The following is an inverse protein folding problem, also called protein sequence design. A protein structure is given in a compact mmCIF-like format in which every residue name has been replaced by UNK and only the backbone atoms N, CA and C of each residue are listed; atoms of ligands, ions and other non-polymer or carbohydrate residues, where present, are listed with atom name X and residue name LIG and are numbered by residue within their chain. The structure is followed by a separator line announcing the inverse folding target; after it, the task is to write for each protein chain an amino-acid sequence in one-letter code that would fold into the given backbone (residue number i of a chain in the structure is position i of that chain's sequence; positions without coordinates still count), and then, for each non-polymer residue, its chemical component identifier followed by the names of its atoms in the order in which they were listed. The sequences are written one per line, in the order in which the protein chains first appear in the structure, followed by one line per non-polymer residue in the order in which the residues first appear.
data_IF_005811929235
#
_entry.id   IF_005811929235
#
_cell.length_a   1.000
_cell.length_b   1.000
_cell.length_c   1.000
_cell.angle_alpha   90.00
_cell.angle_beta   90.00
_cell.angle_gamma   90.00
#
_symmetry.space_group_name_H-M   'P 1'
#
loop_
_entity.id
_entity.type
_entity.pdbx_description
1 polymer ?
#
# COMPACT_ATOMS: atom_id res chain seq x y z
N UNK A 1 -4.73 48.63 25.73
CA UNK A 1 -3.88 47.19 25.50
C UNK A 1 -5.12 46.17 25.88
N UNK A 2 -5.77 45.81 25.16
CA UNK A 2 -6.67 44.71 24.78
C UNK A 2 -7.13 44.07 23.68
N UNK A 3 -6.67 44.10 22.67
CA UNK A 3 -7.19 43.58 21.45
C UNK A 3 -6.03 42.39 20.57
N UNK A 4 -5.02 42.13 21.35
CA UNK A 4 -4.04 41.94 20.09
C UNK A 4 -3.82 39.88 20.61
N UNK A 5 -5.04 39.81 21.52
CA UNK A 5 -4.80 38.37 22.10
C UNK A 5 -5.63 37.70 20.54
N UNK A 6 -6.25 38.26 20.43
CA UNK A 6 -7.39 37.44 19.52
C UNK A 6 -6.73 37.00 18.30
N UNK A 7 -6.11 37.94 17.91
CA UNK A 7 -4.90 37.88 16.47
C UNK A 7 -4.03 36.46 16.34
N UNK A 8 -3.91 35.86 17.66
CA UNK A 8 -2.69 34.53 17.67
C UNK A 8 -3.76 33.47 17.47
N UNK A 9 -5.16 33.41 17.69
CA UNK A 9 -5.60 32.14 17.38
C UNK A 9 -6.12 31.81 15.98
N UNK A 10 -6.01 32.75 14.60
CA UNK A 10 -6.65 32.74 13.54
C UNK A 10 -5.12 31.82 13.04
N UNK A 11 -4.05 32.10 13.48
CA UNK A 11 -2.81 31.94 12.22
C UNK A 11 -2.50 30.21 12.42
N UNK A 12 -2.85 29.05 13.49
CA UNK A 12 -2.73 28.28 13.94
C UNK A 12 -3.85 27.09 12.98
N UNK A 13 -4.25 27.39 12.52
CA UNK A 13 -5.29 26.55 11.40
C UNK A 13 -5.41 26.63 9.74
N UNK A 14 -3.75 26.80 9.73
CA UNK A 14 -3.75 26.79 8.01
C UNK A 14 -2.46 25.76 7.80
N UNK A 15 -2.07 24.98 8.68
CA UNK A 15 -1.04 23.41 8.68
C UNK A 15 -1.92 22.38 8.46
N UNK A 16 -2.59 22.32 7.22
CA UNK A 16 -3.05 21.04 6.98
C UNK A 16 -2.12 20.52 5.50
N UNK A 17 -1.13 19.85 6.49
CA UNK A 17 0.09 19.01 6.02
C UNK A 17 -0.97 17.86 4.81
N UNK A 18 -0.54 18.62 3.29
CA UNK A 18 -0.92 17.49 2.25
C UNK A 18 0.09 16.05 2.63
N UNK A 19 -0.92 15.37 3.74
CA UNK A 19 -0.46 13.77 4.21
C UNK A 19 -0.21 13.43 2.31
N UNK A 20 0.60 13.06 1.58
CA UNK A 20 1.18 12.36 0.55
C UNK A 20 0.18 11.07 0.68
N UNK A 21 -1.12 10.94 0.13
CA UNK A 21 -2.12 10.01 0.29
C UNK A 21 -1.57 8.57 0.24
N UNK A 22 -1.38 7.96 1.39
CA UNK A 22 -0.80 6.59 1.76
C UNK A 22 -2.46 5.63 1.08
N UNK A 23 -2.31 5.79 -0.25
CA UNK A 23 -3.18 5.06 -1.31
C UNK A 23 -3.32 3.35 -1.02
N UNK A 24 -4.66 3.18 -0.56
CA UNK A 24 -5.39 1.68 -0.45
C UNK A 24 -5.20 0.76 0.82
N UNK A 25 -4.38 1.27 1.41
CA UNK A 25 -4.10 0.35 2.79
C UNK A 25 -5.46 0.55 3.57
N UNK A 26 -6.18 1.43 3.73
CA UNK A 26 -7.29 1.89 4.64
C UNK A 26 -8.49 1.50 4.25
N UNK A 27 -8.38 1.32 2.62
CA UNK A 27 -9.56 0.71 1.46
C UNK A 27 -9.54 -0.69 1.59
N UNK A 28 -8.15 -1.27 1.95
CA UNK A 28 -8.18 -2.78 1.88
C UNK A 28 -8.60 -3.45 2.77
N UNK A 29 -8.55 -2.54 4.05
CA UNK A 29 -8.71 -3.26 5.51
C UNK A 29 -10.01 -2.74 5.68
N UNK A 30 -10.59 -1.96 5.23
CA UNK A 30 -12.12 -1.71 5.21
C UNK A 30 -12.39 -2.93 4.70
N UNK A 31 -12.71 -3.14 3.35
CA UNK A 31 -13.05 -4.13 2.44
C UNK A 31 -12.70 -5.26 3.01
N UNK A 32 -11.87 -5.60 3.78
CA UNK A 32 -11.49 -6.89 4.17
C UNK A 32 -12.50 -7.43 5.48
N UNK A 33 -12.35 -6.47 6.24
CA UNK A 33 -13.30 -6.12 7.49
C UNK A 33 -14.72 -7.41 7.43
N UNK A 34 -15.30 -7.07 6.61
CA UNK A 34 -16.83 -8.12 6.70
C UNK A 34 -16.40 -9.72 6.34
N UNK A 35 -15.18 -9.94 6.10
CA UNK A 35 -15.24 -11.39 5.49
C UNK A 35 -14.69 -11.74 7.00
N UNK A 36 -13.98 -11.16 7.88
CA UNK A 36 -13.83 -12.20 9.25
C UNK A 36 -15.15 -12.45 10.08
N UNK A 37 -15.23 -14.07 10.41
CA UNK A 37 -16.07 -14.16 10.60
C UNK A 37 -16.98 -15.51 9.55
N UNK A 38 -16.50 -15.28 8.59
CA UNK A 38 -17.15 -16.18 7.38
C UNK A 38 -16.03 -17.09 6.65
N UNK A 39 -16.67 -18.46 6.43
CA UNK A 39 -15.76 -19.89 6.13
C UNK A 39 -14.46 -19.01 4.76
N UNK A 40 -13.64 -19.82 4.85
CA UNK A 40 -12.60 -19.77 3.93
C UNK A 40 -12.87 -20.02 2.46
N UNK A 41 -14.24 -21.03 2.25
CA UNK A 41 -14.19 -21.00 0.89
C UNK A 41 -15.53 -20.12 0.73
N UNK A 42 -16.06 -19.48 1.52
CA UNK A 42 -16.77 -18.02 1.27
C UNK A 42 -15.51 -17.24 0.91
N UNK A 43 -15.22 -17.10 1.27
CA UNK A 43 -13.76 -15.78 1.36
C UNK A 43 -13.56 -16.29 -0.14
N UNK A 44 -12.67 -17.53 -0.54
CA UNK A 44 -12.19 -17.42 -1.70
C UNK A 44 -12.97 -17.40 -2.57
N UNK A 45 -14.27 -17.37 -2.68
CA UNK A 45 -15.16 -17.47 -4.05
C UNK A 45 -15.46 -15.86 -4.25
N UNK A 46 -15.79 -15.19 -3.07
CA UNK A 46 -16.39 -13.82 -2.86
C UNK A 46 -15.44 -12.76 -2.72
N UNK A 47 -14.19 -12.79 -2.14
CA UNK A 47 -13.09 -11.86 -2.01
C UNK A 47 -12.10 -11.99 -3.50
N UNK A 48 -12.63 -10.46 -4.02
CA UNK A 48 -12.24 -9.98 -5.42
C UNK A 48 -10.81 -8.75 -4.75
N UNK A 49 -9.78 -9.13 -4.62
CA UNK A 49 -8.91 -8.03 -4.63
C UNK A 49 -8.56 -7.20 -6.24
N UNK A 50 -8.98 -8.07 -7.33
CA UNK A 50 -8.87 -7.26 -8.34
C UNK A 50 -9.89 -5.98 -8.90
N UNK A 51 -11.05 -6.19 -7.91
CA UNK A 51 -11.66 -5.01 -7.77
C UNK A 51 -11.23 -3.23 -7.48
N UNK A 52 -10.19 -3.82 -6.61
CA UNK A 52 -9.80 -2.93 -5.74
C UNK A 52 -8.39 -2.01 -6.51
N UNK A 53 -8.23 -2.58 -7.76
CA UNK A 53 -6.74 -2.51 -8.52
C UNK A 53 -5.70 -3.37 -7.77
N UNK A 54 -5.92 -4.41 -7.25
CA UNK A 54 -4.40 -5.06 -7.21
C UNK A 54 -4.32 -6.12 -8.23
N UNK A 55 -3.10 -6.31 -8.16
CA UNK A 55 -2.34 -7.90 -8.79
C UNK A 55 -2.89 -8.78 -7.91
N UNK A 56 -3.22 -9.61 -8.56
CA UNK A 56 -3.35 -10.87 -7.37
C UNK A 56 -2.21 -12.32 -8.26
N UNK A 57 -1.66 -13.07 -7.42
CA UNK A 57 -1.63 -14.52 -8.11
C UNK A 57 -2.81 -15.32 -8.02
N UNK A 58 -3.00 -16.34 -8.76
CA UNK A 58 -4.35 -16.60 -9.24
C UNK A 58 -4.55 -18.10 -8.45
N UNK A 59 -4.31 -18.33 -7.60
CA UNK A 59 -4.63 -19.39 -6.80
C UNK A 59 -4.54 -19.03 -5.02
N UNK A 60 -5.19 -18.82 -3.82
CA UNK A 60 -4.82 -18.78 -2.92
C UNK A 60 -4.28 -19.97 -2.31
N UNK A 61 -3.60 -19.84 -1.05
CA UNK A 61 -3.42 -20.95 -0.26
C UNK A 61 -4.19 -20.89 0.54
N UNK A 62 -4.63 -22.48 0.49
CA UNK A 62 -5.53 -22.50 2.29
C UNK A 62 -4.84 -23.76 2.62
N UNK A 63 -4.43 -23.95 4.07
CA UNK A 63 -3.93 -24.75 5.19
C UNK A 63 -5.42 -24.71 6.49
N UNK A 64 -5.22 -25.87 7.23
CA UNK A 64 -6.23 -26.23 8.44
C UNK A 64 -6.10 -24.52 9.58
N UNK A 65 -5.33 -24.12 9.15
CA UNK A 65 -5.03 -22.74 10.08
C UNK A 65 -5.33 -21.63 9.49
N UNK A 66 -5.13 -21.35 8.01
CA UNK A 66 -5.10 -19.96 7.62
C UNK A 66 -5.42 -20.18 5.98
N UNK A 67 -5.57 -19.29 5.22
CA UNK A 67 -6.02 -18.99 4.30
C UNK A 67 -5.48 -17.68 3.76
N UNK A 68 -4.59 -17.80 2.69
CA UNK A 68 -3.47 -16.47 2.19
C UNK A 68 -4.12 -16.16 0.87
N UNK A 69 -3.64 -14.96 0.82
CA UNK A 69 -3.86 -14.42 -1.06
C UNK A 69 -2.38 -13.59 -0.97
N UNK A 70 -2.32 -13.56 -1.95
CA UNK A 70 -0.50 -12.70 -2.23
C UNK A 70 -0.66 -12.05 -3.52
N UNK A 71 -0.59 -10.57 -3.22
CA UNK A 71 -0.94 -9.09 -4.00
C UNK A 71 0.38 -8.82 -4.34
N UNK A 72 0.44 -8.67 -5.82
CA UNK A 72 1.82 -8.12 -5.93
C UNK A 72 1.73 -6.89 -6.23
N UNK A 73 3.19 -6.03 -5.65
CA UNK A 73 3.26 -4.57 -5.79
C UNK A 73 4.26 -4.09 -6.32
N UNK A 74 4.40 -3.97 -8.37
CA UNK A 74 5.10 -3.41 -8.66
C UNK A 74 5.55 -2.06 -8.40
N UNK A 75 6.54 -1.79 -8.18
CA UNK A 75 7.54 -0.39 -7.60
C UNK A 75 8.17 0.02 -8.47
N UNK A 76 7.99 1.23 -9.62
CA UNK A 76 9.24 1.91 -9.92
C UNK A 76 10.13 2.52 -9.02
N UNK A 77 11.39 1.88 -8.85
CA UNK A 77 12.73 2.54 -7.48
C UNK A 77 13.21 3.61 -9.20
N UNK A 78 13.27 4.78 -9.23
CA UNK A 78 14.05 5.63 -9.84
C UNK A 78 15.29 5.71 -9.38
N UNK A 79 16.39 5.83 -10.60
CA UNK A 79 17.31 5.53 -10.11
C UNK A 79 18.12 6.95 -9.77
N UNK A 80 18.73 7.59 -8.80
CA UNK A 80 19.28 8.48 -8.60
C UNK A 80 20.62 9.09 -9.48
N UNK A 81 20.46 9.83 -10.42
CA UNK A 81 21.23 10.26 -11.34
C UNK A 81 22.11 10.84 -10.70
N UNK A 82 23.84 10.53 -10.15
CA UNK A 82 25.23 10.88 -10.11
C UNK A 82 24.88 12.71 -10.93
N UNK A 83 24.38 13.76 -10.64
CA UNK A 83 24.94 14.76 -11.24
C UNK A 83 26.41 15.01 -10.98
N UNK A 84 26.97 14.32 -11.82
CA UNK A 84 28.66 15.14 -12.14
C UNK A 84 28.62 16.56 -12.13
N UNK A 85 29.40 17.22 -10.88
CA UNK A 85 29.64 18.40 -10.99
C UNK A 85 30.08 19.02 -12.81
N UNK A 86 29.08 19.75 -12.90
CA UNK A 86 29.42 20.51 -14.48
C UNK A 86 30.11 21.74 -14.78
N UNK A 87 31.92 21.19 -14.82
CA UNK A 87 32.70 22.18 -14.70
C UNK A 87 32.68 22.99 -16.10
N UNK A 88 31.54 24.20 -16.27
CA UNK A 88 31.38 25.14 -16.70
C UNK A 88 31.10 25.13 -18.53
N UNK A 89 31.15 23.65 -18.97
CA UNK A 89 30.56 23.37 -20.65
C UNK A 89 29.98 22.88 -20.74
N UNK A 90 28.91 23.07 -21.71
CA UNK A 90 27.42 22.25 -22.53
C UNK A 90 26.38 21.46 -21.82
N UNK A 91 25.31 21.93 -21.63
CA UNK A 91 24.19 21.40 -21.62
C UNK A 91 23.97 20.46 -22.69
N UNK A 92 25.01 19.10 -21.76
CA UNK A 92 23.93 17.61 -22.89
C UNK A 92 22.44 17.73 -22.84
N UNK A 93 21.62 18.09 -23.18
CA UNK A 93 20.29 17.12 -23.27
C UNK A 93 20.69 15.79 -23.97
N UNK A 94 21.26 14.71 -23.28
CA UNK A 94 21.08 13.41 -23.66
C UNK A 94 19.78 13.02 -22.86
N UNK A 95 18.90 12.77 -23.66
CA UNK A 95 17.62 11.76 -23.17
C UNK A 95 17.90 10.73 -22.17
N UNK A 96 18.32 10.70 -21.11
CA UNK A 96 18.10 9.56 -20.44
C UNK A 96 17.50 8.85 -19.84
N UNK A 97 17.32 7.43 -20.86
CA UNK A 97 16.33 6.36 -20.19
C UNK A 97 15.75 5.97 -18.82
N UNK A 98 14.99 6.97 -18.09
CA UNK A 98 14.79 5.58 -16.77
C UNK A 98 15.07 4.51 -16.83
N UNK A 99 16.67 3.81 -16.12
CA UNK A 99 16.33 2.79 -15.29
C UNK A 99 15.58 2.54 -13.97
N UNK A 100 14.61 1.61 -14.37
CA UNK A 100 13.72 1.87 -12.89
C UNK A 100 13.97 0.18 -12.79
N UNK A 101 14.05 0.03 -11.66
CA UNK A 101 14.33 -1.87 -11.10
C UNK A 101 12.62 -1.88 -10.92
N UNK A 102 12.36 -2.97 -11.81
CA UNK A 102 11.09 -3.53 -11.47
C UNK A 102 11.17 -4.55 -10.42
N UNK A 103 10.83 -4.17 -8.85
CA UNK A 103 11.14 -5.24 -7.85
C UNK A 103 9.64 -5.41 -7.81
N UNK A 104 9.31 -7.13 -7.89
CA UNK A 104 8.23 -7.20 -7.49
C UNK A 104 8.17 -7.88 -5.89
N UNK A 105 7.64 -6.62 -5.17
CA UNK A 105 6.97 -6.51 -3.63
C UNK A 105 5.45 -7.40 -3.73
N UNK A 106 5.57 -8.64 -2.67
CA UNK A 106 4.81 -9.88 -2.66
C UNK A 106 3.80 -9.03 -1.23
N UNK A 107 2.88 -9.08 -1.06
CA UNK A 107 2.02 -8.80 0.08
C UNK A 107 0.93 -10.06 0.36
N UNK A 108 1.53 -10.71 1.54
CA UNK A 108 0.45 -11.74 2.09
C UNK A 108 -0.40 -11.06 3.09
N UNK A 109 -1.45 -10.95 2.20
CA UNK A 109 -3.13 -11.33 3.27
C UNK A 109 -3.24 -12.55 3.89
N UNK A 110 -3.12 -12.92 5.35
CA UNK A 110 -3.25 -13.99 6.03
C UNK A 110 -4.49 -13.60 6.65
N UNK A 111 -6.13 -14.77 6.68
CA UNK A 111 -6.87 -15.37 6.89
C UNK A 111 -6.39 -16.54 8.29
N UNK A 112 -6.35 -15.64 9.38
CA UNK A 112 -6.28 -16.95 10.13
C UNK A 112 -7.62 -17.48 10.43
N UNK A 113 -7.78 -18.98 10.33
CA UNK A 113 -8.96 -20.07 10.44
C UNK A 113 -8.93 -20.61 11.59
N UNK A 114 -9.89 -20.74 12.63
CA UNK A 114 -10.09 -21.72 13.76
C UNK A 114 -10.62 -23.35 12.70
N UNK A 115 -10.66 -24.50 13.76
CA UNK A 115 -11.15 -25.54 13.96
C UNK A 115 -12.36 -25.73 12.56
N UNK A 116 -13.23 -24.43 12.08
CA UNK A 116 -14.08 -25.10 12.01
C UNK A 116 -13.70 -24.28 10.12
N UNK A 117 -13.17 -23.67 10.16
CA UNK A 117 -12.49 -23.31 8.66
C UNK A 117 -13.36 -21.67 9.14
N UNK A 118 -13.47 -20.82 9.68
CA UNK A 118 -13.73 -19.66 9.90
C UNK A 118 -13.12 -18.40 10.04
N UNK A 119 -12.68 -17.56 9.51
CA UNK A 119 -11.82 -16.65 9.45
C UNK A 119 -11.87 -15.79 10.77
N UNK A 120 -11.13 -15.81 11.63
CA UNK A 120 -10.72 -14.97 12.98
C UNK A 120 -10.22 -14.00 13.42
N UNK A 121 -9.62 -13.61 11.96
CA UNK A 121 -8.53 -12.17 12.08
C UNK A 121 -7.71 -12.44 10.87
N UNK A 122 -7.38 -11.23 10.82
CA UNK A 122 -6.10 -11.14 9.14
C UNK A 122 -5.13 -10.56 9.66
N UNK A 123 -4.05 -11.02 9.38
CA UNK A 123 -2.49 -10.32 9.36
C UNK A 123 -1.73 -10.14 7.84
N UNK A 124 -1.17 -9.29 7.79
CA UNK A 124 -0.78 -8.66 6.54
C UNK A 124 1.34 -8.92 6.71
N UNK A 125 2.05 -9.70 5.99
CA UNK A 125 3.08 -10.03 5.91
C UNK A 125 3.50 -9.75 4.61
N UNK A 126 4.92 -8.84 4.38
CA UNK A 126 5.71 -8.39 3.29
C UNK A 126 6.35 -7.08 3.21
N UNK A 127 6.97 -6.58 2.55
CA UNK A 127 7.77 -5.42 2.86
C UNK A 127 6.94 -4.56 2.37
N UNK A 128 5.70 -4.69 1.14
CA UNK A 128 4.79 -4.18 0.66
C UNK A 128 3.34 -4.08 0.92
N UNK A 129 3.11 -4.35 1.95
CA UNK A 129 2.31 -4.34 2.55
C UNK A 129 2.24 -2.94 3.15
#
# INVERSE_FOLDING_TARGET
MRNYKFYILSIALVLQGCATPGWRSVQLQDYLQPYIGQSADNIQQNLNLKSLGFQTLKQSTKNDQQLVFTVLRPINIPIPMNMGTSDGSRLSTGTTYSQSYDVNFYCHIIFELDQQQIARSIRYEGKAC
#
